data_IF_137126751071
#
_entry.id   IF_137126751071
#
_cell.length_a   1.000
_cell.length_b   1.000
_cell.length_c   1.000
_cell.angle_alpha   90.00
_cell.angle_beta   90.00
_cell.angle_gamma   90.00
#
_symmetry.space_group_name_H-M   'P 1'
#
loop_
_entity.id
_entity.type
_entity.pdbx_description
1 polymer ?
#
# COMPACT_ATOMS: atom_id res chain seq x y z
N UNK A 1 7.89 16.04 7.47
CA UNK A 1 7.62 14.52 7.62
C UNK A 1 8.40 13.70 6.06
N UNK A 2 7.28 13.21 5.15
CA UNK A 2 7.75 12.52 3.76
C UNK A 2 9.62 13.34 3.82
N UNK A 3 9.47 14.12 3.15
CA UNK A 3 10.77 14.57 2.29
C UNK A 3 11.58 14.34 3.42
N UNK A 4 11.52 14.51 4.89
CA UNK A 4 12.69 14.70 5.86
C UNK A 4 12.88 13.41 6.28
N UNK A 5 11.91 12.32 6.05
CA UNK A 5 12.36 10.71 5.96
C UNK A 5 13.21 10.32 4.68
N UNK A 6 12.91 11.55 3.81
CA UNK A 6 13.74 11.26 1.82
C UNK A 6 14.98 11.37 2.69
N UNK A 7 15.04 12.58 3.23
CA UNK A 7 16.49 13.38 2.94
C UNK A 7 17.60 12.18 4.36
N UNK A 8 17.06 12.16 5.55
CA UNK A 8 17.15 11.47 6.29
C UNK A 8 17.69 10.35 6.23
N UNK A 9 16.86 9.43 5.03
CA UNK A 9 17.38 7.72 4.95
C UNK A 9 18.39 7.57 3.64
N UNK A 10 17.88 8.82 2.54
CA UNK A 10 18.59 9.18 1.23
C UNK A 10 17.59 8.05 0.33
N UNK A 11 15.96 8.39 1.08
CA UNK A 11 15.06 6.99 0.17
C UNK A 11 14.60 8.24 -0.74
N UNK A 12 14.44 6.57 -1.91
CA UNK A 12 14.15 7.30 -3.85
C UNK A 12 12.72 6.41 -3.15
N UNK A 13 12.42 5.99 -2.19
CA UNK A 13 10.40 5.50 -2.26
C UNK A 13 10.31 5.84 -0.57
N UNK A 14 9.40 6.29 -0.70
CA UNK A 14 8.60 7.12 0.78
C UNK A 14 7.00 7.13 0.53
N UNK A 15 6.67 6.82 2.07
CA UNK A 15 5.11 6.73 1.85
C UNK A 15 4.55 7.20 3.49
N UNK A 16 3.34 7.83 3.56
CA UNK A 16 2.84 7.97 5.05
C UNK A 16 1.78 7.26 5.61
N UNK A 17 1.49 6.83 6.30
CA UNK A 17 0.28 6.31 7.07
C UNK A 17 -1.19 7.22 6.41
N UNK A 18 -2.50 6.61 6.29
CA UNK A 18 -3.40 6.97 6.14
C UNK A 18 -4.29 6.83 6.87
N UNK A 19 -5.49 7.76 7.05
CA UNK A 19 -6.78 7.29 8.33
C UNK A 19 -7.78 7.32 7.11
N UNK A 20 -8.94 6.49 7.49
CA UNK A 20 -10.01 6.51 6.84
C UNK A 20 -11.07 7.95 8.02
N UNK A 21 -12.45 7.88 7.09
CA UNK A 21 -13.12 8.90 7.72
C UNK A 21 -14.30 8.55 7.00
N UNK A 22 -15.53 8.78 7.36
CA UNK A 22 -17.09 8.69 7.03
C UNK A 22 -17.31 10.63 7.16
N UNK A 23 -17.28 10.93 7.94
CA UNK A 23 -17.61 12.35 8.12
C UNK A 23 -16.74 13.45 8.39
N UNK A 24 -16.85 14.62 7.53
CA UNK A 24 -15.91 15.66 7.65
C UNK A 24 -15.42 16.12 9.24
N UNK A 25 -16.56 16.37 10.66
CA UNK A 25 -16.16 16.42 11.65
C UNK A 25 -15.28 15.46 12.17
N UNK A 26 -14.75 14.17 11.58
CA UNK A 26 -13.84 13.44 12.25
C UNK A 26 -12.10 14.29 11.75
N UNK A 27 -12.80 14.92 10.60
CA UNK A 27 -11.56 15.64 10.30
C UNK A 27 -10.36 16.71 11.02
N UNK A 28 -9.60 15.79 11.89
CA UNK A 28 -8.99 17.05 13.00
C UNK A 28 -7.08 16.86 11.99
N UNK A 29 -6.49 18.25 12.23
CA UNK A 29 -5.12 18.68 11.17
C UNK A 29 -4.19 18.69 12.69
N UNK A 30 -3.96 18.42 13.43
CA UNK A 30 -2.95 18.53 14.64
C UNK A 30 -1.82 18.88 13.80
N UNK A 31 -0.71 19.98 14.42
CA UNK A 31 0.24 19.69 14.29
C UNK A 31 1.26 18.85 14.11
N UNK A 32 2.18 18.39 13.39
CA UNK A 32 2.82 16.91 13.29
C UNK A 32 4.18 17.29 14.27
N UNK A 33 4.60 16.76 15.30
CA UNK A 33 5.80 16.93 16.38
C UNK A 33 7.19 16.28 15.80
N UNK A 34 6.48 14.81 15.34
CA UNK A 34 7.56 14.12 14.94
C UNK A 34 6.83 12.71 14.37
N UNK A 35 7.36 11.86 13.62
CA UNK A 35 6.78 10.57 13.62
C UNK A 35 7.85 9.48 13.25
N UNK A 36 7.37 8.36 13.34
CA UNK A 36 8.60 6.96 13.35
C UNK A 36 8.46 6.39 12.08
N UNK A 37 9.66 5.54 11.76
CA UNK A 37 9.68 5.17 10.14
C UNK A 37 9.76 4.18 10.16
N UNK A 38 9.25 3.43 9.34
CA UNK A 38 9.19 2.08 8.85
C UNK A 38 9.90 1.45 8.03
N UNK A 39 10.81 0.30 7.55
CA UNK A 39 11.32 0.03 6.14
C UNK A 39 9.94 -1.14 6.10
N UNK A 40 9.46 -0.90 4.76
CA UNK A 40 8.48 -1.81 4.47
C UNK A 40 9.20 -2.32 3.08
N UNK A 41 9.61 -3.48 3.31
CA UNK A 41 9.55 -4.59 1.85
C UNK A 41 8.71 -5.52 1.37
N UNK A 42 9.23 -6.27 0.04
CA UNK A 42 8.28 -6.56 -0.66
C UNK A 42 7.65 -7.89 0.35
N UNK A 43 8.57 -8.38 1.01
CA UNK A 43 8.07 -9.45 1.73
C UNK A 43 6.76 -8.76 2.47
N UNK A 44 7.41 -7.91 3.00
CA UNK A 44 6.23 -7.06 4.49
C UNK A 44 5.16 -6.60 2.89
N UNK A 45 5.26 -6.19 2.05
CA UNK A 45 4.10 -5.51 1.48
C UNK A 45 3.26 -6.53 0.50
N UNK A 46 3.92 -7.69 0.81
CA UNK A 46 3.11 -9.08 -0.02
C UNK A 46 1.86 -9.29 1.27
N UNK A 47 2.76 -9.81 2.87
CA UNK A 47 1.58 -9.89 3.66
C UNK A 47 0.64 -9.00 4.69
N UNK A 48 0.83 -7.85 3.98
CA UNK A 48 -0.12 -7.24 3.72
C UNK A 48 0.24 -5.91 3.37
N UNK A 49 -1.09 -5.21 2.34
CA UNK A 49 -0.61 -4.18 1.88
C UNK A 49 -0.24 -2.70 3.01
N UNK A 50 0.61 -2.18 3.11
CA UNK A 50 1.10 -1.44 4.15
C UNK A 50 1.66 -0.16 3.62
N UNK A 51 1.63 0.35 1.73
CA UNK A 51 1.82 1.17 1.74
C UNK A 51 0.44 1.87 0.87
N UNK A 52 0.02 2.97 1.41
CA UNK A 52 -1.22 3.40 0.62
C UNK A 52 -0.80 4.29 -0.59
N UNK A 53 -1.76 4.17 -1.13
CA UNK A 53 -1.19 4.89 -2.76
C UNK A 53 -0.84 6.52 -3.00
N UNK A 54 -2.04 7.34 -2.43
CA UNK A 54 -1.78 8.40 -2.65
C UNK A 54 -1.42 8.95 -1.62
N UNK A 55 -0.22 8.55 -0.96
CA UNK A 55 0.59 9.11 -0.13
C UNK A 55 2.16 8.94 -0.67
N UNK A 56 2.25 8.33 -1.28
CA UNK A 56 3.32 7.78 -2.06
C UNK A 56 4.32 8.94 -2.93
N UNK A 57 5.85 9.24 -2.43
CA UNK A 57 6.52 9.93 -3.27
C UNK A 57 7.99 8.90 -2.96
N UNK A 58 7.96 9.13 -4.93
CA UNK A 58 9.15 8.37 -5.57
C UNK A 58 10.03 9.42 -6.45
N UNK A 59 10.83 8.57 -6.90
CA UNK A 59 11.80 9.44 -7.84
C UNK A 59 11.31 9.12 -9.12
N UNK A 60 11.90 10.19 -9.86
CA UNK A 60 11.26 10.25 -11.14
C UNK A 60 12.03 8.89 -11.90
N UNK A 61 12.76 8.45 -11.67
CA UNK A 61 13.81 7.58 -12.31
C UNK A 61 13.06 6.16 -12.18
N UNK A 62 12.99 5.79 -10.66
CA UNK A 62 11.86 4.31 -10.42
C UNK A 62 10.55 4.42 -11.21
N UNK A 63 9.81 5.83 -11.37
CA UNK A 63 8.94 5.45 -11.97
C UNK A 63 8.83 5.19 -13.01
N UNK A 64 9.90 6.06 -14.17
CA UNK A 64 10.13 5.18 -15.76
C UNK A 64 10.96 3.98 -15.87
N UNK A 65 11.23 3.61 -14.92
CA UNK A 65 11.90 1.91 -14.50
C UNK A 65 10.91 0.69 -14.30
N UNK A 66 9.67 1.35 -13.52
CA UNK A 66 8.80 0.56 -13.01
C UNK A 66 6.96 1.73 -13.23
N UNK A 67 7.08 1.53 -14.77
CA UNK A 67 5.56 1.97 -14.90
C UNK A 67 4.27 1.34 -14.75
N UNK A 68 3.61 2.01 -13.81
CA UNK A 68 2.39 1.15 -14.30
C UNK A 68 1.62 0.27 -15.25
N UNK A 69 1.08 -1.10 -14.71
CA UNK A 69 0.78 -1.36 -16.10
C UNK A 69 -0.67 -1.55 -16.60
N UNK A 70 -1.01 -1.30 -17.59
CA UNK A 70 -2.39 -0.73 -17.78
C UNK A 70 -3.33 -1.73 -18.81
N UNK A 71 -2.74 -2.90 -18.58
CA UNK A 71 -3.42 -3.98 -18.84
C UNK A 71 -4.77 -4.06 -18.35
N UNK A 72 -5.93 -4.43 -18.68
CA UNK A 72 -7.02 -4.06 -17.68
C UNK A 72 -7.37 -5.31 -17.07
N UNK A 73 -6.35 -6.26 -16.97
CA UNK A 73 -5.98 -7.54 -15.71
C UNK A 73 -5.86 -6.86 -14.52
N UNK A 74 -5.08 -5.38 -14.35
CA UNK A 74 -4.34 -4.48 -13.49
C UNK A 74 -5.31 -3.74 -12.92
N UNK A 75 -6.73 -3.44 -13.37
CA UNK A 75 -7.12 -2.67 -12.93
C UNK A 75 -7.92 -2.85 -11.80
N UNK A 76 -7.56 -1.81 -10.87
CA UNK A 76 -7.79 -1.66 -9.30
C UNK A 76 -6.65 -2.14 -8.15
N UNK A 77 -5.43 -2.51 -8.66
CA UNK A 77 -4.12 -2.88 -8.30
C UNK A 77 -3.11 -2.67 -9.70
N UNK A 78 -3.35 -1.87 -9.77
CA UNK A 78 -2.32 -1.14 -10.75
C UNK A 78 -1.09 -0.71 -9.72
N UNK A 79 -0.94 0.18 -9.07
CA UNK A 79 -0.51 0.87 -7.86
C UNK A 79 0.54 0.03 -6.67
N UNK A 80 -0.09 -1.24 -6.50
CA UNK A 80 -0.03 -2.34 -6.07
C UNK A 80 1.21 -3.55 -6.18
N UNK A 81 0.65 -3.55 -7.44
CA UNK A 81 1.92 -4.03 -8.58
C UNK A 81 3.02 -3.37 -8.87
N UNK A 82 2.93 -2.16 -9.13
CA UNK A 82 4.16 -1.36 -9.61
C UNK A 82 5.01 -1.03 -8.04
N UNK A 83 4.20 -0.93 -7.19
CA UNK A 83 4.77 -1.35 -5.42
C UNK A 83 5.49 -1.92 -5.29
N UNK A 84 5.06 -3.12 -5.70
CA UNK A 84 6.09 -4.37 -5.62
C UNK A 84 6.93 -4.82 -6.61
N UNK A 85 6.54 -4.64 -7.45
CA UNK A 85 8.05 -4.97 -8.59
C UNK A 85 9.35 -3.66 -8.27
N UNK A 86 8.97 -2.36 -8.08
CA UNK A 86 9.71 -1.50 -7.16
C UNK A 86 10.79 -2.07 -5.95
N UNK A 87 10.18 -2.72 -4.92
CA UNK A 87 9.90 -3.53 -3.65
C UNK A 87 11.02 -4.83 -4.48
N UNK A 88 10.57 -5.60 -5.22
CA UNK A 88 11.27 -6.77 -5.68
C UNK A 88 12.55 -6.49 -6.35
N UNK A 89 12.81 -4.91 -6.82
CA UNK A 89 14.19 -5.26 -7.37
C UNK A 89 15.40 -4.43 -6.00
N UNK A 90 14.94 -4.56 -4.57
CA UNK A 90 15.66 -4.18 -3.95
C UNK A 90 15.57 -2.94 -3.27
N UNK A 91 14.91 -1.92 -4.03
CA UNK A 91 14.19 -1.02 -3.01
C UNK A 91 13.40 -0.97 -1.97
N UNK A 92 13.58 -0.35 -0.98
CA UNK A 92 13.19 -0.23 0.59
C UNK A 92 12.16 0.94 0.43
N UNK A 93 10.93 0.79 0.56
CA UNK A 93 9.93 1.99 0.99
C UNK A 93 10.09 1.86 2.49
N UNK A 94 10.13 3.55 2.81
CA UNK A 94 10.23 3.95 4.37
C UNK A 94 8.97 4.93 4.39
N UNK A 95 8.42 4.27 5.29
CA UNK A 95 6.73 4.75 5.71
C UNK A 95 7.11 5.63 6.80
N UNK A 96 6.29 6.59 6.21
CA UNK A 96 6.00 7.72 7.72
C UNK A 96 5.02 6.96 8.72
N UNK A 97 5.24 6.83 9.75
CA UNK A 97 3.89 6.13 10.42
C UNK A 97 2.91 7.64 11.35
N UNK A 98 2.80 8.02 10.63
CA UNK A 98 2.11 8.90 11.04
C UNK A 98 1.01 9.11 9.73
N UNK A 99 -0.42 9.74 9.82
CA UNK A 99 -1.24 9.75 8.57
C UNK A 99 -1.27 11.07 8.03
N UNK A 100 -0.71 11.35 7.41
CA UNK A 100 -0.49 12.57 6.38
C UNK A 100 -1.34 12.15 5.50
N UNK A 101 -2.30 11.59 5.03
CA UNK A 101 -3.60 11.53 4.36
C UNK A 101 -5.16 10.39 5.11
N UNK A 102 -6.16 11.11 4.55
CA UNK A 102 -7.22 11.29 4.68
C UNK A 102 -8.28 10.62 3.87
N UNK A 103 -8.92 9.48 3.70
CA UNK A 103 -9.69 9.05 2.31
C UNK A 103 -11.02 9.10 3.29
N UNK A 104 -11.92 9.48 2.29
CA UNK A 104 -13.52 9.04 2.42
C UNK A 104 -14.00 7.96 2.17
N UNK A 105 -14.66 7.00 3.11
CA UNK A 105 -14.98 6.43 2.85
C UNK A 105 -16.65 6.02 2.40
N UNK A 106 -16.83 5.63 1.20
CA UNK A 106 -18.16 6.11 0.57
C UNK A 106 -18.61 4.50 0.12
N UNK A 107 -20.41 4.41 0.52
CA UNK A 107 -20.93 2.82 0.45
C UNK A 107 -20.51 2.63 -0.96
N UNK A 108 -20.49 1.62 -1.35
CA UNK A 108 -20.25 1.09 -2.96
C UNK A 108 -19.34 1.20 -3.94
N UNK A 109 -18.35 1.83 -2.80
CA UNK A 109 -16.90 1.80 -4.20
C UNK A 109 -16.75 0.41 -4.70
N UNK A 110 -15.56 0.31 -5.80
CA UNK A 110 -15.62 -0.60 -6.85
C UNK A 110 -14.60 -1.89 -5.82
N UNK A 111 -13.68 -0.96 -5.00
CA UNK A 111 -12.89 -2.21 -4.28
C UNK A 111 -14.05 -2.80 -2.84
N UNK A 112 -15.28 -2.91 -3.21
CA UNK A 112 -16.24 -3.45 -2.36
C UNK A 112 -16.59 -4.78 -3.00
N UNK A 113 -15.85 -5.13 -4.30
CA UNK A 113 -16.06 -6.45 -4.66
C UNK A 113 -14.96 -7.15 -4.24
N UNK A 114 -15.02 -8.21 -3.04
CA UNK A 114 -14.03 -8.95 -2.60
C UNK A 114 -13.91 -10.24 -3.38
N UNK A 115 -14.31 -10.64 -4.15
CA UNK A 115 -14.20 -11.77 -4.80
C UNK A 115 -13.31 -11.16 -6.01
N UNK A 116 -13.38 -10.04 -6.59
CA UNK A 116 -12.42 -9.44 -7.97
C UNK A 116 -11.47 -9.45 -7.06
N UNK A 117 -11.78 -8.58 -6.10
CA UNK A 117 -10.18 -8.31 -5.26
C UNK A 117 -9.33 -9.38 -5.25
N UNK A 118 -10.00 -10.66 -4.97
CA UNK A 118 -9.02 -11.75 -4.49
C UNK A 118 -8.39 -12.17 -5.67
N UNK A 119 -9.41 -12.49 -6.26
CA UNK A 119 -8.68 -13.17 -8.02
C UNK A 119 -7.60 -12.16 -8.90
N UNK A 120 -7.40 -10.63 -8.60
CA UNK A 120 -6.54 -9.98 -8.97
C UNK A 120 -5.67 -10.13 -7.96
N UNK A 121 -5.84 -10.09 -6.58
CA UNK A 121 -4.63 -10.06 -5.61
C UNK A 121 -3.38 -11.31 -6.12
N UNK A 122 -4.44 -12.85 -6.10
CA UNK A 122 -3.89 -14.02 -6.27
C UNK A 122 -3.01 -13.95 -7.67
N UNK A 123 -3.72 -13.74 -8.95
CA UNK A 123 -3.05 -13.59 -9.70
C UNK A 123 -1.66 -12.74 -9.58
N UNK A 124 -1.57 -11.45 -9.13
CA UNK A 124 -0.73 -10.68 -9.29
C UNK A 124 0.84 -11.31 -8.06
N UNK A 125 0.32 -11.76 -7.15
CA UNK A 125 1.25 -12.77 -6.08
C UNK A 125 2.10 -13.41 -6.93
N UNK A 126 0.88 -14.72 -7.93
CA UNK A 126 1.71 -15.94 -8.76
C UNK A 126 2.62 -15.38 -9.87
N UNK A 127 2.61 -14.00 -9.83
CA UNK A 127 3.69 -13.41 -11.45
C UNK A 127 5.33 -13.20 -10.75
N UNK A 128 4.99 -13.21 -9.30
CA UNK A 128 6.42 -12.82 -8.98
C UNK A 128 7.78 -14.26 -9.11
N UNK A 129 8.46 -14.11 -9.70
CA UNK A 129 9.61 -15.04 -9.78
C UNK A 129 9.59 -15.78 -8.52
N UNK A 130 9.84 -17.31 -8.35
CA UNK A 130 10.48 -17.89 -7.36
C UNK A 130 8.98 -18.00 -6.32
N UNK A 131 7.61 -17.76 -6.62
CA UNK A 131 6.11 -17.57 -5.54
C UNK A 131 5.74 -18.93 -5.80
N UNK A 132 5.66 -19.82 -4.77
CA UNK A 132 5.23 -21.03 -4.99
C UNK A 132 3.52 -21.11 -5.20
N UNK A 133 2.47 -21.69 -5.34
CA UNK A 133 1.04 -21.72 -5.72
C UNK A 133 0.77 -21.43 -3.92
N UNK A 134 0.93 -22.22 -2.96
CA UNK A 134 1.00 -21.95 -1.69
C UNK A 134 1.10 -20.61 -1.11
N UNK A 135 2.74 -19.86 -1.50
CA UNK A 135 2.58 -18.72 -1.26
C UNK A 135 1.87 -17.41 -1.65
N UNK A 136 1.62 -17.55 -2.68
CA UNK A 136 0.35 -16.61 -3.69
C UNK A 136 -0.84 -17.02 -2.62
N UNK A 137 -1.49 -18.01 -2.15
CA UNK A 137 -2.84 -18.41 -1.83
C UNK A 137 -2.32 -17.93 -0.62
N UNK A 138 -1.34 -17.92 0.18
CA UNK A 138 -1.12 -17.68 1.76
C UNK A 138 -1.13 -15.76 1.59
N UNK A 139 -0.28 -15.30 0.46
CA UNK A 139 0.23 -14.04 0.69
C UNK A 139 -1.68 -13.69 0.00
N UNK A 140 -2.46 -13.84 -0.58
CA UNK A 140 -3.86 -13.19 -1.12
C UNK A 140 -4.83 -13.71 0.53
N UNK A 141 -4.73 -14.81 1.16
CA UNK A 141 -5.64 -14.73 2.51
C UNK A 141 -4.71 -13.56 3.33
N UNK A 142 -3.88 -13.64 3.53
CA UNK A 142 -3.32 -12.50 4.61
C UNK A 142 -3.45 -10.81 3.98
N UNK A 143 -3.71 -10.38 3.17
CA UNK A 143 -4.42 -9.39 2.00
C UNK A 143 -5.68 -9.19 2.75
N UNK A 144 -6.55 -10.46 2.35
CA UNK A 144 -8.09 -9.76 2.25
C UNK A 144 -8.07 -10.54 4.20
N UNK A 145 -7.51 -10.69 4.64
CA UNK A 145 -8.00 -11.33 6.57
C UNK A 145 -7.49 -9.98 6.92
N UNK A 146 -6.19 -9.72 6.62
CA UNK A 146 -5.73 -8.31 7.01
C UNK A 146 -6.19 -6.79 7.18
N UNK A 147 -6.90 -6.88 6.24
CA UNK A 147 -8.28 -5.93 5.50
C UNK A 147 -9.87 -6.18 6.56
N UNK A 148 -9.82 -7.34 6.79
CA UNK A 148 -11.37 -7.55 7.65
C UNK A 148 -10.88 -7.64 9.17
N UNK A 149 -9.83 -8.12 9.81
CA UNK A 149 -9.42 -7.57 11.16
C UNK A 149 -9.04 -6.15 11.48
N UNK A 150 -8.62 -5.44 10.88
CA UNK A 150 -8.29 -3.99 10.98
C UNK A 150 -9.85 -3.09 10.77
N UNK A 151 -10.66 -3.90 9.93
CA UNK A 151 -12.04 -3.38 9.64
C UNK A 151 -12.85 -3.40 10.76
N UNK A 152 -13.24 -4.84 10.85
CA UNK A 152 -14.04 -5.42 12.31
C UNK A 152 -13.55 -5.41 13.75
N UNK A 153 -12.41 -5.89 13.75
CA UNK A 153 -11.84 -5.83 15.13
C UNK A 153 -11.31 -4.37 15.50
N UNK A 154 -10.34 -3.49 14.71
CA UNK A 154 -9.28 -2.35 15.52
C UNK A 154 -10.34 -1.10 14.97
N UNK A 155 -11.72 -1.15 14.40
CA UNK A 155 -12.40 0.00 13.85
C UNK A 155 -11.23 1.04 13.39
N UNK A 156 -10.33 1.10 12.61
CA UNK A 156 -9.14 2.01 12.41
C UNK A 156 -7.96 1.52 11.78
N UNK A 157 -7.64 2.09 10.48
CA UNK A 157 -6.47 2.20 9.79
C UNK A 157 -6.27 3.85 10.37
#
# INVERSE_FOLDING_TARGET
>A
MQLEAAVAKSAVFVSSQMKDFWDESELTFPAVTGAELEAVTFTRQRLKGRIPTSSVLVTRELMIAFPFNEDIRYKAVEDYHCWLRILNSGVVNWKVKYPLLSYRRIAGQISGSKRYMLERMYMLHREFPNTRISAAALFTLTHALGGFYYRILRKGL
#
